data_IF_528615993430
#
_entry.id   IF_528615993430
#
_cell.length_a   1.000
_cell.length_b   1.000
_cell.length_c   1.000
_cell.angle_alpha   90.00
_cell.angle_beta   90.00
_cell.angle_gamma   90.00
#
_symmetry.space_group_name_H-M   'P 1'
#
loop_
_entity.id
_entity.type
_entity.pdbx_description
1 polymer ?
#
# COMPACT_ATOMS: atom_id res chain seq x y z
N UNK A 1 6.65 10.46 7.56
CA UNK A 1 5.84 10.61 8.52
C UNK A 1 4.58 9.78 8.24
N UNK A 2 3.78 8.72 9.20
CA UNK A 2 2.89 7.93 9.23
C UNK A 2 2.04 9.54 10.05
N UNK A 3 0.85 9.39 9.96
CA UNK A 3 0.02 9.82 10.40
C UNK A 3 -1.63 9.53 10.27
N UNK A 4 -2.75 9.57 11.26
CA UNK A 4 -3.51 9.81 11.36
C UNK A 4 -5.00 10.58 11.70
N UNK A 5 -5.97 10.85 10.70
CA UNK A 5 -6.73 11.45 11.02
C UNK A 5 -8.05 10.84 11.89
N UNK A 6 -8.46 11.33 13.15
CA UNK A 6 -9.45 10.51 13.94
C UNK A 6 -11.02 10.51 13.45
N UNK A 7 -11.27 10.69 12.01
CA UNK A 7 -12.61 10.47 11.49
C UNK A 7 -13.32 9.45 11.92
N UNK A 8 -15.01 9.32 11.59
CA UNK A 8 -15.56 8.01 11.80
C UNK A 8 -15.72 7.35 10.04
N UNK A 9 -15.45 6.52 9.38
CA UNK A 9 -14.26 5.66 10.28
C UNK A 9 -12.42 6.65 10.04
N UNK A 10 -11.63 6.57 10.87
CA UNK A 10 -10.27 6.58 10.30
C UNK A 10 -9.54 6.37 9.16
N UNK A 11 -8.61 7.76 9.20
CA UNK A 11 -7.89 7.36 8.11
C UNK A 11 -6.22 7.69 8.29
N UNK A 12 -5.59 6.51 8.18
CA UNK A 12 -4.01 6.16 8.32
C UNK A 12 -3.36 6.46 6.81
N UNK A 13 -2.57 7.54 6.99
CA UNK A 13 -1.59 7.75 5.79
C UNK A 13 0.09 7.75 6.22
N UNK A 14 1.09 7.30 4.99
CA UNK A 14 2.20 7.54 5.25
C UNK A 14 2.89 7.70 3.55
N UNK A 15 3.18 8.61 3.91
CA UNK A 15 4.51 9.39 2.59
C UNK A 15 3.67 10.25 1.65
N UNK A 16 4.02 9.64 -0.03
CA UNK A 16 3.11 10.84 -1.11
C UNK A 16 1.77 10.61 -1.32
N UNK A 17 1.36 11.41 -1.71
CA UNK A 17 -0.14 11.15 -2.12
C UNK A 17 0.21 10.75 -3.74
N UNK A 18 -0.81 10.15 -4.68
CA UNK A 18 -0.64 9.75 -6.07
C UNK A 18 -0.42 11.09 -6.52
N UNK A 19 -1.53 11.50 -6.32
CA UNK A 19 -0.94 13.52 -7.25
C UNK A 19 0.67 14.06 -7.05
N UNK A 20 0.60 13.80 -5.49
CA UNK A 20 2.34 14.24 -5.23
C UNK A 20 3.18 13.94 -6.16
N UNK A 21 2.90 12.16 -6.28
CA UNK A 21 3.95 11.48 -6.97
C UNK A 21 4.05 11.42 -8.29
N UNK A 22 2.82 11.77 -8.54
CA UNK A 22 2.87 12.36 -10.72
C UNK A 22 3.38 13.34 -10.46
N UNK A 23 3.09 14.55 -10.01
CA UNK A 23 4.02 15.62 -10.10
C UNK A 23 5.49 15.48 -9.97
N UNK A 24 6.01 14.79 -8.85
CA UNK A 24 7.36 14.27 -8.72
C UNK A 24 8.39 13.21 -9.60
N UNK A 25 7.58 12.70 -10.21
CA UNK A 25 8.30 11.15 -10.39
C UNK A 25 8.11 11.32 -12.09
N UNK A 26 6.33 12.00 -12.40
CA UNK A 26 5.88 11.69 -13.65
C UNK A 26 4.84 10.20 -13.88
N UNK A 27 3.70 10.49 -14.63
CA UNK A 27 2.72 9.38 -14.52
C UNK A 27 3.47 8.39 -14.75
N UNK A 28 3.61 8.53 -15.91
CA UNK A 28 5.01 6.90 -16.51
C UNK A 28 5.39 6.23 -15.27
N UNK A 29 6.00 6.55 -14.52
CA UNK A 29 6.70 6.08 -13.40
C UNK A 29 5.71 6.05 -12.33
N UNK A 30 4.74 6.55 -12.18
CA UNK A 30 3.53 6.12 -11.02
C UNK A 30 2.69 4.79 -11.09
N UNK A 31 2.33 4.15 -10.08
CA UNK A 31 1.30 2.65 -10.75
C UNK A 31 0.76 3.09 -8.91
N UNK A 32 -0.27 2.47 -8.93
CA UNK A 32 -1.92 2.88 -8.01
C UNK A 32 -1.96 1.57 -7.98
N UNK A 33 -1.87 1.00 -6.84
CA UNK A 33 -2.84 0.12 -6.25
C UNK A 33 -3.60 0.01 -5.15
N UNK A 34 -5.04 -0.25 -5.64
CA UNK A 34 -6.40 0.33 -4.77
C UNK A 34 -7.04 -1.17 -4.60
N UNK A 35 -7.43 -1.15 -3.35
CA UNK A 35 -8.76 -2.27 -2.86
C UNK A 35 -9.75 -1.05 -2.06
N UNK A 36 -11.08 -1.48 -2.32
CA UNK A 36 -12.36 -1.06 -1.70
C UNK A 36 -13.18 -2.30 -1.29
N UNK A 37 -14.07 -2.36 -0.21
CA UNK A 37 -14.24 -3.32 0.63
C UNK A 37 -15.14 -3.33 1.78
N UNK A 38 -16.28 -3.82 2.48
CA UNK A 38 -16.55 -3.87 3.62
C UNK A 38 -16.18 -4.98 4.34
N UNK A 39 -15.27 -4.43 5.77
CA UNK A 39 -14.36 -5.25 6.67
C UNK A 39 -15.52 -6.17 7.49
N UNK A 40 -14.70 -7.42 7.57
CA UNK A 40 -15.49 -8.60 7.76
C UNK A 40 -16.70 -8.13 9.78
N UNK A 41 -15.88 -7.13 10.43
CA UNK A 41 -16.31 -6.76 11.57
C UNK A 41 -18.09 -6.73 11.04
N UNK A 42 -18.53 -5.65 10.01
CA UNK A 42 -19.72 -5.44 9.67
C UNK A 42 -20.33 -6.62 8.97
N UNK A 43 -19.66 -7.71 8.78
CA UNK A 43 -20.71 -8.66 8.18
C UNK A 43 -22.05 -9.13 8.69
N UNK A 44 -22.26 -9.15 9.88
CA UNK A 44 -23.48 -9.50 10.63
C UNK A 44 -24.25 -7.96 11.20
N UNK A 45 -25.17 -7.74 10.91
CA UNK A 45 -26.10 -6.67 11.66
C UNK A 45 -26.38 -5.68 11.28
N UNK A 46 -25.77 -5.48 9.56
CA UNK A 46 -26.15 -3.73 8.91
C UNK A 46 -26.87 -4.62 7.55
N UNK A 47 -27.30 -4.18 6.81
CA UNK A 47 -27.79 -4.20 5.56
C UNK A 47 -26.66 -3.65 4.44
N UNK A 48 -26.60 -4.86 3.41
CA UNK A 48 -25.51 -4.08 2.63
C UNK A 48 -25.02 -2.62 2.05
N UNK A 49 -25.88 -2.29 1.66
CA UNK A 49 -26.00 -0.75 1.52
C UNK A 49 -25.74 0.49 2.49
N UNK A 50 -25.71 -0.67 3.79
CA UNK A 50 -25.15 0.38 5.15
C UNK A 50 -23.96 0.08 5.70
N UNK A 51 -23.28 -0.67 4.98
CA UNK A 51 -21.69 -1.11 5.36
C UNK A 51 -20.97 0.10 5.14
N UNK A 52 -20.19 0.44 6.20
CA UNK A 52 -19.03 1.72 5.86
C UNK A 52 -17.81 0.40 5.22
N UNK A 53 -17.48 1.58 3.71
CA UNK A 53 -16.42 0.61 3.20
C UNK A 53 -14.88 1.08 3.66
N UNK A 54 -14.15 0.29 3.81
CA UNK A 54 -12.45 0.13 3.47
C UNK A 54 -12.24 0.62 2.49
N UNK A 55 -11.04 1.81 2.10
CA UNK A 55 -10.67 1.95 1.29
C UNK A 55 -8.96 2.08 1.30
N UNK A 56 -8.46 1.72 0.70
CA UNK A 56 -7.06 1.40 0.65
C UNK A 56 -6.11 1.89 -0.64
N UNK A 57 -4.97 2.22 -0.46
CA UNK A 57 -3.92 2.37 -1.39
C UNK A 57 -2.74 2.51 -1.46
N UNK A 58 -1.60 1.62 -1.97
CA UNK A 58 -0.48 1.87 -2.40
C UNK A 58 -0.31 2.69 -3.52
N UNK A 59 0.98 3.48 -3.42
CA UNK A 59 1.17 4.28 -4.13
C UNK A 59 3.07 4.08 -4.54
N UNK A 60 3.15 3.44 -5.62
CA UNK A 60 4.57 2.85 -5.75
C UNK A 60 5.25 3.97 -7.24
N UNK A 61 6.67 3.66 -7.15
CA UNK A 61 7.40 4.56 -8.28
C UNK A 61 8.38 3.36 -8.98
N UNK A 62 8.40 4.12 -10.02
CA UNK A 62 9.82 3.26 -10.65
C UNK A 62 9.56 2.16 -11.12
N UNK A 63 10.69 0.98 -11.51
CA UNK A 63 10.34 -0.17 -12.17
C UNK A 63 10.35 -1.64 -10.96
N UNK A 64 10.72 -1.15 -9.99
CA UNK A 64 10.93 -1.77 -8.88
C UNK A 64 9.55 -2.11 -8.22
N UNK A 65 8.74 -0.51 -8.38
CA UNK A 65 7.43 -0.63 -7.49
C UNK A 65 7.65 -0.63 -6.25
N UNK A 66 8.69 0.91 -5.98
CA UNK A 66 9.17 0.90 -4.50
C UNK A 66 7.84 1.91 -4.05
N UNK A 67 7.29 1.50 -2.66
CA UNK A 67 6.18 1.97 -2.29
C UNK A 67 6.71 3.31 -1.60
N UNK A 68 6.22 4.30 -2.01
CA UNK A 68 6.55 5.56 -1.30
C UNK A 68 5.00 5.96 -1.18
N UNK A 69 3.76 5.85 -0.63
CA UNK A 69 2.62 6.05 -0.46
C UNK A 69 2.10 4.69 0.43
N UNK A 70 1.89 4.99 1.20
CA UNK A 70 0.50 3.83 1.67
C UNK A 70 -0.73 4.46 2.46
N UNK A 71 -2.02 4.47 2.03
CA UNK A 71 -3.47 5.60 2.39
C UNK A 71 -4.72 4.40 2.53
N UNK A 72 -5.07 5.05 3.64
CA UNK A 72 -5.59 3.93 4.57
C UNK A 72 -7.37 4.50 4.76
N UNK A 73 -8.60 4.02 4.81
CA UNK A 73 -9.78 5.06 5.27
C UNK A 73 -10.65 3.85 5.47
N UNK A 74 -10.45 3.68 6.72
CA UNK A 74 -11.45 2.39 7.30
C UNK A 74 -11.06 2.25 8.96
N UNK A 75 -11.95 1.05 9.21
CA UNK A 75 -11.91 0.42 10.68
C UNK A 75 -10.23 -0.20 10.80
N UNK A 76 -9.68 0.51 12.15
CA UNK A 76 -8.46 0.20 12.38
C UNK A 76 -7.33 0.64 11.98
N UNK A 77 -7.23 1.50 10.56
CA UNK A 77 -6.63 2.34 10.23
C UNK A 77 -5.58 2.81 11.18
N UNK A 78 -6.26 3.68 12.01
CA UNK A 78 -5.24 4.05 13.11
C UNK A 78 -4.21 3.27 13.88
N UNK A 79 -4.35 1.80 13.55
CA UNK A 79 -3.57 1.03 13.86
C UNK A 79 -2.46 0.54 13.00
N UNK A 80 -3.22 0.17 12.17
CA UNK A 80 -2.91 -0.75 10.56
C UNK A 80 -1.63 0.52 10.12
N UNK A 81 -1.50 1.46 9.84
CA UNK A 81 -0.22 2.40 9.55
C UNK A 81 1.05 2.25 10.07
N UNK A 82 0.79 1.92 11.40
CA UNK A 82 2.17 2.13 11.95
C UNK A 82 3.22 0.89 11.51
N UNK A 83 2.91 -0.15 11.21
CA UNK A 83 3.11 -1.65 10.79
C UNK A 83 3.60 -1.24 9.15
N UNK A 84 3.19 -0.60 8.27
CA UNK A 84 3.63 -0.23 7.10
C UNK A 84 4.57 1.24 7.01
N UNK A 85 4.63 1.45 8.03
CA UNK A 85 5.76 2.57 8.23
C UNK A 85 6.93 2.64 8.49
N UNK A 86 7.03 1.20 8.77
CA UNK A 86 8.07 0.58 9.12
C UNK A 86 8.69 0.27 7.84
N UNK A 87 7.94 -0.45 7.46
CA UNK A 87 8.19 -1.29 6.07
C UNK A 87 8.55 -0.31 4.67
N UNK A 88 7.74 1.24 4.67
CA UNK A 88 7.96 2.27 3.80
C UNK A 88 9.32 2.86 4.01
N UNK A 89 9.59 2.91 5.69
CA UNK A 89 10.75 3.34 5.49
C UNK A 89 11.93 2.81 5.61
N UNK A 90 11.65 1.30 5.40
CA UNK A 90 12.98 0.07 4.78
C UNK A 90 13.32 0.56 3.65
N UNK A 91 12.11 1.13 2.45
CA UNK A 91 12.34 1.16 1.07
C UNK A 91 11.56 -0.20 0.61
N UNK A 92 10.53 -0.58 1.18
CA UNK A 92 9.87 -1.20 0.69
C UNK A 92 9.48 -1.56 -0.75
N UNK A 93 9.51 -2.47 -1.62
CA UNK A 93 8.70 -2.52 -2.82
C UNK A 93 7.87 -3.50 -2.64
N UNK A 94 6.60 -3.05 -3.94
CA UNK A 94 5.55 -3.81 -4.11
C UNK A 94 5.54 -5.29 -3.50
N UNK A 95 6.62 -5.80 -4.21
CA UNK A 95 6.84 -7.41 -4.14
C UNK A 95 7.10 -7.69 -2.66
N UNK A 96 7.50 -7.31 -1.61
CA UNK A 96 7.87 -7.27 -0.06
C UNK A 96 6.56 -7.28 0.35
N UNK A 97 5.38 -6.64 0.01
CA UNK A 97 4.15 -6.62 0.20
C UNK A 97 3.23 -7.74 -0.31
N UNK A 98 3.52 -8.47 -1.39
CA UNK A 98 3.37 -9.63 -2.20
C UNK A 98 4.00 -10.79 -1.56
N UNK A 99 4.71 -10.81 -1.01
CA UNK A 99 5.68 -12.14 -0.61
C UNK A 99 5.18 -12.31 1.08
N UNK A 100 4.64 -11.54 1.84
CA UNK A 100 3.76 -11.54 3.01
C UNK A 100 3.03 -12.51 2.62
N UNK A 101 2.86 -13.64 3.94
CA UNK A 101 1.29 -14.27 4.21
C UNK A 101 0.51 -13.66 4.88
N UNK A 102 -0.54 -13.01 4.07
CA UNK A 102 -1.50 -12.63 4.52
C UNK A 102 -2.44 -13.02 6.00
N UNK A 103 -2.43 -12.59 6.73
CA UNK A 103 -2.85 -13.23 8.46
C UNK A 103 -4.86 -12.90 7.87
N UNK A 104 -5.14 -13.63 8.61
CA UNK A 104 -6.69 -14.06 7.71
C UNK A 104 -8.15 -14.58 8.86
N UNK A 105 -8.73 -13.86 9.54
CA UNK A 105 -9.72 -12.36 8.85
C UNK A 105 -8.59 -11.04 9.37
N UNK A 106 -8.42 -10.29 8.45
CA UNK A 106 -8.42 -9.04 8.74
C UNK A 106 -8.19 -8.08 7.41
N UNK A 107 -8.87 -6.52 7.77
CA UNK A 107 -8.93 -5.36 7.18
C UNK A 107 -7.48 -5.17 6.55
N UNK A 108 -6.23 -5.20 7.41
CA UNK A 108 -4.70 -5.45 6.77
C UNK A 108 -4.46 -5.97 5.94
N UNK A 109 -4.92 -7.15 6.08
CA UNK A 109 -4.45 -8.17 4.66
C UNK A 109 -4.80 -7.75 3.27
N UNK A 110 -5.82 -7.20 3.15
CA UNK A 110 -6.03 -6.10 1.92
C UNK A 110 -4.69 -5.45 1.14
N UNK A 111 -3.87 -4.54 2.23
CA UNK A 111 -2.57 -4.03 1.73
C UNK A 111 -1.65 -5.35 1.48
N UNK A 112 -1.61 -6.36 1.64
CA UNK A 112 -0.81 -7.30 1.24
C UNK A 112 -1.40 -8.25 -0.01
N UNK A 113 -2.45 -7.97 -0.02
CA UNK A 113 -3.17 -8.74 -1.45
C UNK A 113 -4.04 -7.53 -1.93
N UNK A 114 -2.99 -6.69 -2.61
CA UNK A 114 -3.74 -5.66 -3.53
C UNK A 114 -2.86 -6.67 -5.50
N UNK A 115 -3.91 -6.73 -6.07
CA UNK A 115 -4.24 -7.06 -7.20
C UNK A 115 -3.30 -6.31 -8.28
N UNK A 116 -2.71 -6.83 -9.40
CA UNK A 116 -2.68 -7.82 -9.49
C UNK A 116 -0.86 -8.74 -8.87
N UNK A 117 -1.46 -10.04 -8.81
CA UNK A 117 -0.41 -10.89 -7.76
C UNK A 117 0.45 -11.52 -8.35
N UNK A 118 1.32 -11.88 -7.58
CA UNK A 118 2.49 -12.70 -8.28
C UNK A 118 3.32 -12.20 -9.16
N UNK A 119 3.61 -10.97 -9.86
CA UNK A 119 4.21 -9.88 -10.48
C UNK A 119 5.85 -10.14 -10.15
N UNK A 120 6.71 -10.84 -9.49
CA UNK A 120 7.83 -10.81 -9.01
C UNK A 120 8.14 -11.78 -8.03
N UNK A 121 8.36 -12.91 -8.89
CA UNK A 121 8.58 -14.33 -8.61
C UNK A 121 9.77 -14.64 -8.00
N UNK A 122 9.84 -14.52 -6.63
CA UNK A 122 10.73 -15.62 -5.73
C UNK A 122 12.27 -15.24 -5.43
N UNK A 123 12.87 -14.57 -4.98
CA UNK A 123 13.85 -14.75 -3.87
C UNK A 123 14.70 -13.27 -3.57
N UNK A 124 13.86 -12.94 -2.18
CA UNK A 124 14.23 -11.97 -1.59
C UNK A 124 15.22 -12.38 -0.76
N UNK A 125 16.44 -12.35 -1.33
CA UNK A 125 17.66 -12.15 -0.57
C UNK A 125 18.37 -10.97 -0.32
N UNK A 126 18.16 -10.12 0.90
CA UNK A 126 18.48 -9.21 1.12
C UNK A 126 19.96 -9.43 1.69
N UNK A 127 20.86 -8.79 0.44
CA UNK A 127 22.17 -8.85 1.17
C UNK A 127 22.52 -8.12 2.81
N UNK A 128 23.15 -8.94 4.00
CA UNK A 128 22.81 -7.69 5.09
C UNK A 128 24.30 -6.64 4.77
N UNK A 129 23.80 -5.10 5.11
CA UNK A 129 24.44 -3.86 4.99
C UNK A 129 23.97 -2.51 4.47
N UNK A 130 23.22 -2.77 3.30
CA UNK A 130 22.50 -1.15 2.69
C UNK A 130 21.09 -1.03 2.36
N UNK A 131 20.61 -0.15 2.60
CA UNK A 131 19.33 0.09 1.85
C UNK A 131 19.46 0.16 0.57
N UNK A 132 17.97 -0.46 0.38
CA UNK A 132 17.99 -1.05 -0.69
C UNK A 132 18.44 -0.28 -1.78
N UNK A 133 18.66 0.01 -3.24
CA UNK A 133 18.89 0.67 -4.28
C UNK A 133 17.97 1.82 -4.56
N UNK A 134 17.92 3.00 -5.09
CA UNK A 134 17.14 3.85 -5.35
C UNK A 134 16.21 3.29 -6.73
N UNK A 135 14.69 3.62 -6.81
CA UNK A 135 14.26 3.50 -7.68
C UNK A 135 14.82 3.60 -8.68
N UNK A 136 14.35 2.62 -10.12
CA UNK A 136 14.83 2.56 -11.77
C UNK A 136 13.43 3.18 -12.15
N UNK A 137 13.40 4.89 -12.94
CA UNK A 137 12.59 4.59 -13.83
C UNK A 137 12.41 4.82 -14.97
N UNK A 138 11.19 4.91 -15.81
CA UNK A 138 10.78 4.46 -16.80
C UNK A 138 11.28 5.57 -17.56
N UNK A 139 12.20 5.51 -18.73
CA UNK A 139 12.84 6.85 -19.47
C UNK A 139 11.67 6.87 -20.52
N UNK A 140 11.37 8.13 -20.64
CA UNK A 140 10.50 8.71 -21.76
C UNK A 140 11.11 8.10 -23.21
N UNK A 141 10.39 7.20 -23.62
CA UNK A 141 11.14 6.61 -24.79
C UNK A 141 10.72 5.24 -25.39
N UNK A 142 10.48 4.45 -24.25
CA UNK A 142 10.33 2.55 -24.49
C UNK A 142 9.29 2.48 -24.05
N UNK A 143 8.40 2.00 -25.30
CA UNK A 143 6.89 1.51 -25.25
C UNK A 143 7.19 0.05 -25.00
#
# INVERSE_FOLDING_TARGET
IPTVIFSHPPIGTIGLTEPEAIAKYGQANVTAYTSSFSNLFYSLGKPADHKPQTAMKLVCIGVQETVVGAHVAGLGADEMIQGFGVAIKMGAYKSDFDNIVAIHPTASEEMVTMAPWGKIKDQIQLPYGTARAPPTFKQPGHL
#
